data_IF_324610771615
#
_entry.id   IF_324610771615
#
_cell.length_a   1.000
_cell.length_b   1.000
_cell.length_c   1.000
_cell.angle_alpha   90.00
_cell.angle_beta   90.00
_cell.angle_gamma   90.00
#
_symmetry.space_group_name_H-M   'P 1'
#
loop_
_entity.id
_entity.type
_entity.pdbx_description
1 polymer ?
#
# COMPACT_ATOMS: atom_id res chain seq x y z
N UNK A 1 -39.74 -5.90 -9.62
CA UNK A 1 -40.39 -4.54 -10.42
C UNK A 1 -38.78 -4.23 -11.02
N UNK A 2 -38.96 -4.42 -12.37
CA UNK A 2 -37.15 -3.94 -13.18
C UNK A 2 -37.38 -2.04 -12.71
N UNK A 3 -36.15 -1.87 -12.31
CA UNK A 3 -35.63 -0.14 -12.15
C UNK A 3 -34.72 -0.17 -13.77
N UNK A 4 -35.80 0.36 -14.47
CA UNK A 4 -35.37 1.23 -15.31
C UNK A 4 -34.13 2.49 -15.27
N UNK A 5 -32.51 1.62 -14.98
CA UNK A 5 -31.65 3.03 -15.39
C UNK A 5 -32.34 4.12 -16.32
N UNK A 6 -32.55 5.24 -16.25
CA UNK A 6 -32.66 5.69 -17.49
C UNK A 6 -31.12 6.28 -17.65
N UNK A 7 -30.68 5.90 -18.64
CA UNK A 7 -28.94 6.17 -19.34
C UNK A 7 -28.88 7.45 -19.89
N UNK A 8 -29.83 7.44 -20.21
CA UNK A 8 -29.63 9.06 -20.83
C UNK A 8 -29.02 10.30 -20.32
N UNK A 9 -29.12 10.28 -19.19
CA UNK A 9 -28.01 11.91 -18.13
C UNK A 9 -26.75 11.09 -17.79
N UNK A 10 -26.47 9.95 -18.07
CA UNK A 10 -24.90 9.50 -18.50
C UNK A 10 -24.53 9.55 -19.55
N UNK A 11 -25.56 9.38 -20.94
CA UNK A 11 -25.06 9.65 -22.36
C UNK A 11 -24.69 11.15 -21.90
N UNK A 12 -25.83 11.85 -21.47
CA UNK A 12 -25.69 13.36 -21.61
C UNK A 12 -24.26 13.79 -21.20
N UNK A 13 -23.64 13.32 -20.33
CA UNK A 13 -22.69 13.76 -19.26
C UNK A 13 -21.30 13.42 -20.23
N UNK A 14 -21.21 12.25 -20.35
CA UNK A 14 -20.36 11.87 -21.59
C UNK A 14 -20.43 12.44 -22.92
N UNK A 15 -21.53 12.72 -23.39
CA UNK A 15 -21.47 14.06 -24.35
C UNK A 15 -20.84 14.94 -24.19
N UNK A 16 -21.02 16.01 -23.43
CA UNK A 16 -20.53 16.78 -22.42
C UNK A 16 -19.08 16.64 -22.35
N UNK A 17 -18.63 15.47 -21.45
CA UNK A 17 -17.39 15.75 -21.65
C UNK A 17 -16.96 15.26 -22.68
N UNK A 18 -17.18 14.63 -23.86
CA UNK A 18 -16.43 14.65 -25.31
C UNK A 18 -16.10 15.86 -26.04
N UNK A 19 -17.47 16.64 -25.86
CA UNK A 19 -17.69 18.27 -26.03
C UNK A 19 -16.73 18.92 -25.62
N UNK A 20 -16.20 19.01 -24.57
CA UNK A 20 -15.01 19.90 -23.57
C UNK A 20 -14.13 19.67 -23.84
N UNK A 21 -13.60 17.96 -24.50
CA UNK A 21 -12.31 17.75 -24.82
C UNK A 21 -12.43 18.08 -26.26
N UNK A 22 -13.39 18.32 -27.28
CA UNK A 22 -13.46 18.56 -28.66
C UNK A 22 -12.70 20.07 -28.67
N UNK A 23 -13.69 20.59 -27.36
CA UNK A 23 -13.20 22.70 -27.26
C UNK A 23 -12.00 22.66 -27.12
N UNK A 24 -11.71 22.04 -26.19
CA UNK A 24 -9.52 22.11 -25.47
C UNK A 24 -9.31 21.36 -26.54
N UNK A 25 -9.09 20.84 -27.79
CA UNK A 25 -8.84 20.59 -29.15
C UNK A 25 -8.70 21.38 -29.95
N UNK A 26 -9.88 21.85 -30.33
CA UNK A 26 -10.33 23.14 -31.01
C UNK A 26 -9.90 24.03 -31.12
N UNK A 27 -9.46 24.79 -29.82
CA UNK A 27 -8.42 26.81 -29.31
C UNK A 27 -7.21 25.91 -29.65
N UNK A 28 -6.84 24.60 -29.55
CA UNK A 28 -5.12 24.51 -30.26
C UNK A 28 -5.01 25.06 -31.78
N UNK A 29 -6.40 25.10 -32.95
CA UNK A 29 -6.15 25.07 -33.94
C UNK A 29 -6.32 26.26 -34.60
N UNK A 30 -6.12 27.37 -33.88
CA UNK A 30 -6.03 28.25 -34.24
C UNK A 30 -5.34 29.32 -33.88
N UNK A 31 -3.94 29.71 -33.92
CA UNK A 31 -3.28 30.49 -33.26
C UNK A 31 -1.85 29.85 -34.36
N UNK A 32 -2.58 31.25 -35.14
CA UNK A 32 -1.52 31.43 -36.01
C UNK A 32 -0.07 31.74 -35.83
N UNK A 33 1.03 31.18 -35.49
CA UNK A 33 2.48 31.53 -35.06
C UNK A 33 2.63 32.82 -34.46
N UNK A 34 2.85 32.69 -33.00
CA UNK A 34 3.75 33.44 -32.12
C UNK A 34 5.35 32.09 -32.48
N UNK A 35 5.81 31.54 -33.43
CA UNK A 35 6.55 30.55 -33.93
C UNK A 35 7.81 30.92 -32.54
N UNK A 36 8.26 32.47 -32.41
CA UNK A 36 9.11 32.76 -31.31
C UNK A 36 9.06 31.72 -30.36
N UNK A 37 7.50 32.43 -29.50
CA UNK A 37 7.63 32.37 -28.39
C UNK A 37 7.20 30.38 -27.94
N UNK A 38 6.83 29.88 -28.90
CA UNK A 38 7.26 27.96 -28.60
C UNK A 38 8.70 27.97 -28.94
N UNK A 39 9.28 28.33 -29.87
CA UNK A 39 10.59 27.75 -30.43
C UNK A 39 11.49 28.38 -28.92
N UNK A 40 11.42 29.41 -28.05
CA UNK A 40 11.76 29.82 -26.95
C UNK A 40 11.93 28.78 -25.39
N UNK A 41 10.69 28.73 -25.94
CA UNK A 41 9.96 27.35 -24.70
C UNK A 41 10.59 26.26 -24.90
N UNK A 42 10.48 25.47 -26.27
CA UNK A 42 11.45 24.55 -26.29
C UNK A 42 12.70 24.87 -25.90
N UNK A 43 13.43 25.90 -26.99
CA UNK A 43 14.56 25.99 -26.50
C UNK A 43 15.47 25.92 -25.08
N UNK A 44 14.19 26.31 -24.21
CA UNK A 44 14.92 26.26 -22.48
C UNK A 44 14.11 24.89 -22.28
N UNK A 45 13.48 24.34 -22.41
CA UNK A 45 12.98 22.85 -22.13
C UNK A 45 14.49 21.82 -22.86
N UNK A 46 14.74 22.55 -23.71
CA UNK A 46 16.01 21.66 -24.39
C UNK A 46 17.44 21.95 -23.66
N UNK A 47 17.54 23.28 -23.02
CA UNK A 47 18.54 23.45 -21.93
C UNK A 47 18.25 23.11 -20.79
N UNK A 48 17.01 22.82 -20.03
CA UNK A 48 16.65 22.32 -18.74
C UNK A 48 17.21 20.78 -19.10
N UNK A 49 16.81 20.12 -19.84
CA UNK A 49 16.64 18.61 -20.51
C UNK A 49 18.58 18.32 -20.69
N UNK A 50 19.47 19.26 -21.18
CA UNK A 50 20.54 19.23 -21.45
C UNK A 50 21.38 19.43 -20.21
N UNK A 51 21.01 20.28 -19.36
CA UNK A 51 21.84 20.17 -17.96
C UNK A 51 21.05 19.42 -17.01
N UNK A 52 19.95 18.86 -17.15
CA UNK A 52 19.77 17.28 -16.03
C UNK A 52 20.21 16.15 -16.91
N UNK A 53 20.95 16.09 -18.33
CA UNK A 53 21.72 15.11 -19.03
C UNK A 53 23.15 14.98 -18.44
N UNK A 54 23.42 15.88 -18.07
CA UNK A 54 24.80 16.44 -17.90
C UNK A 54 24.77 16.49 -16.53
N UNK A 55 24.23 16.73 -15.37
CA UNK A 55 24.16 16.57 -14.28
C UNK A 55 24.40 15.03 -13.83
N UNK A 56 23.23 14.46 -14.97
CA UNK A 56 22.99 12.64 -14.94
C UNK A 56 24.50 11.74 -15.62
N UNK A 57 25.44 12.19 -15.94
CA UNK A 57 26.40 12.19 -16.67
C UNK A 57 27.83 12.33 -15.58
N UNK A 58 27.65 13.81 -15.18
CA UNK A 58 28.91 14.04 -13.84
C UNK A 58 28.36 13.33 -12.43
N UNK A 59 27.45 13.07 -11.92
CA UNK A 59 26.83 12.54 -11.01
C UNK A 59 27.50 10.97 -11.41
N UNK A 60 28.58 10.66 -10.65
CA UNK A 60 28.79 8.82 -10.71
C UNK A 60 27.65 8.35 -10.26
N UNK A 61 26.60 7.57 -10.28
CA UNK A 61 25.37 7.08 -10.15
C UNK A 61 25.60 6.22 -8.78
N UNK A 62 26.02 7.03 -7.64
CA UNK A 62 26.09 6.46 -6.23
C UNK A 62 24.67 5.97 -5.97
N UNK A 63 24.97 4.16 -5.51
CA UNK A 63 24.00 3.85 -5.19
C UNK A 63 23.21 3.93 -4.43
N UNK A 64 21.94 4.42 -4.36
CA UNK A 64 21.41 4.71 -2.51
C UNK A 64 20.17 3.51 -2.16
N UNK A 65 20.08 2.83 -1.36
CA UNK A 65 19.04 1.96 -0.75
C UNK A 65 17.87 2.56 -0.22
N UNK A 66 17.06 2.01 -0.44
CA UNK A 66 15.72 2.98 -0.30
C UNK A 66 15.88 3.34 1.15
N UNK A 67 16.48 2.69 2.53
CA UNK A 67 16.22 2.74 3.59
C UNK A 67 16.73 4.36 4.14
N UNK A 68 18.29 4.33 3.18
CA UNK A 68 19.00 5.88 3.69
C UNK A 68 18.27 6.64 3.67
N UNK A 69 17.65 7.01 2.89
CA UNK A 69 16.80 8.22 2.25
C UNK A 69 15.18 8.56 2.94
N UNK A 70 14.74 7.46 3.34
CA UNK A 70 13.38 7.54 4.01
C UNK A 70 13.69 7.96 5.36
N UNK A 71 14.50 7.04 6.51
CA UNK A 71 14.53 7.16 7.59
C UNK A 71 15.92 8.80 7.63
N UNK A 72 15.88 10.28 7.61
CA UNK A 72 16.42 11.26 7.74
C UNK A 72 16.49 10.59 9.22
N UNK A 73 18.19 10.40 10.26
CA UNK A 73 18.55 11.08 11.36
C UNK A 73 19.39 12.08 11.24
N UNK A 74 18.82 12.99 12.15
CA UNK A 74 19.41 14.19 12.34
C UNK A 74 20.67 14.66 12.29
N UNK A 75 21.41 15.39 11.40
CA UNK A 75 22.48 15.88 11.87
C UNK A 75 23.59 15.37 11.83
N UNK A 76 24.44 15.90 10.39
CA UNK A 76 26.17 15.43 10.31
C UNK A 76 26.48 13.98 10.16
N UNK A 77 27.16 13.88 9.29
CA UNK A 77 28.26 13.21 8.48
C UNK A 77 28.05 13.26 6.63
N UNK A 78 29.07 14.22 6.96
CA UNK A 78 29.69 13.85 5.52
C UNK A 78 30.63 12.94 5.87
N UNK A 79 30.47 11.83 5.14
CA UNK A 79 32.19 11.02 4.28
C UNK A 79 31.75 9.64 3.84
N UNK A 80 32.45 9.76 2.76
CA UNK A 80 32.58 8.61 1.77
C UNK A 80 32.24 8.10 1.50
N UNK A 81 32.03 7.42 -0.06
CA UNK A 81 31.54 6.02 -0.84
C UNK A 81 32.95 5.23 -0.03
N UNK A 82 32.47 4.32 0.33
CA UNK A 82 33.19 2.90 -0.07
C UNK A 82 32.39 1.94 0.66
N UNK A 83 32.33 0.87 -0.46
CA UNK A 83 31.84 -0.33 -0.13
C UNK A 83 30.02 -0.47 0.37
N UNK A 84 29.37 -0.79 -0.29
CA UNK A 84 28.21 -1.10 -0.68
C UNK A 84 28.52 -2.67 0.30
N UNK A 85 28.25 -3.20 1.09
CA UNK A 85 27.58 -4.52 1.84
C UNK A 85 26.88 -4.27 3.41
N UNK A 86 25.69 -3.97 3.48
CA UNK A 86 25.77 -4.21 4.32
C UNK A 86 23.93 -4.66 4.81
N UNK A 87 23.35 -5.56 5.02
CA UNK A 87 21.77 -6.09 5.61
C UNK A 87 21.57 -5.08 6.93
N UNK A 88 21.07 -3.92 6.61
CA UNK A 88 20.92 -3.03 7.94
C UNK A 88 19.09 -2.94 8.10
N UNK A 89 18.27 -3.20 8.69
CA UNK A 89 17.64 -3.08 9.48
C UNK A 89 18.02 -2.87 11.19
N UNK A 90 19.37 -3.34 11.39
CA UNK A 90 19.77 -3.07 12.95
C UNK A 90 21.02 -2.88 13.66
N UNK A 91 21.62 -2.56 12.22
CA UNK A 91 22.88 -2.35 12.53
C UNK A 91 23.40 -0.76 11.96
N UNK A 92 23.77 -0.15 12.42
CA UNK A 92 24.38 1.26 12.40
C UNK A 92 25.31 1.50 11.64
N UNK A 93 26.38 3.09 11.50
CA UNK A 93 27.55 2.89 10.71
C UNK A 93 28.78 2.58 11.13
N UNK A 94 28.32 2.32 12.04
CA UNK A 94 29.83 1.56 13.29
C UNK A 94 29.62 0.12 13.22
N UNK A 95 28.56 -0.71 12.10
CA UNK A 95 28.52 -1.99 12.58
C UNK A 95 27.70 -3.01 13.94
N UNK A 96 27.12 -1.83 14.57
CA UNK A 96 26.69 -2.35 15.85
C UNK A 96 25.31 -2.32 15.88
N UNK A 97 24.60 -3.06 16.36
CA UNK A 97 23.46 -3.62 16.73
C UNK A 97 22.62 -1.85 17.49
N UNK A 98 21.84 -1.12 16.57
CA UNK A 98 21.81 -0.23 16.64
C UNK A 98 20.82 0.10 18.36
N UNK A 99 21.31 1.15 18.98
CA UNK A 99 20.97 0.75 20.25
C UNK A 99 20.12 2.36 20.58
N UNK A 100 18.70 2.10 20.52
CA UNK A 100 17.50 2.56 20.41
C UNK A 100 17.99 3.69 22.19
N UNK A 101 18.60 3.61 23.26
CA UNK A 101 18.34 3.86 24.30
C UNK A 101 18.27 5.89 24.36
N UNK A 102 18.98 6.26 23.16
CA UNK A 102 18.96 7.48 23.63
C UNK A 102 18.08 8.20 22.23
N UNK A 103 17.79 8.14 21.91
CA UNK A 103 16.87 8.38 20.43
C UNK A 103 15.64 9.18 21.08
N UNK A 104 15.02 10.07 20.62
CA UNK A 104 13.89 10.61 20.77
C UNK A 104 12.83 9.69 20.31
N UNK A 105 11.90 9.25 20.79
CA UNK A 105 10.42 9.04 20.19
C UNK A 105 10.34 9.68 18.56
N UNK A 106 10.42 9.77 17.46
CA UNK A 106 9.54 9.72 16.51
C UNK A 106 8.29 10.44 17.11
N UNK A 107 8.27 11.53 16.75
CA UNK A 107 6.23 12.01 17.13
C UNK A 107 5.47 11.22 16.32
N UNK A 108 4.90 9.93 16.77
CA UNK A 108 3.36 9.51 15.76
C UNK A 108 3.44 10.97 15.25
N UNK A 109 3.26 12.36 15.82
CA UNK A 109 2.02 13.24 15.51
C UNK A 109 3.08 14.37 14.50
N UNK A 110 2.98 14.40 13.72
CA UNK A 110 3.93 15.47 13.02
C UNK A 110 2.97 16.82 12.80
N UNK A 111 3.71 18.20 12.90
CA UNK A 111 3.64 19.60 13.44
C UNK A 111 2.75 19.62 11.66
N UNK A 112 1.58 19.44 11.77
CA UNK A 112 0.42 20.00 10.64
C UNK A 112 -0.83 18.95 10.75
N UNK A 113 -0.92 18.35 11.60
CA UNK A 113 -2.01 17.11 11.92
C UNK A 113 -2.29 15.75 11.43
N UNK A 114 -0.89 15.92 10.23
CA UNK A 114 -0.69 14.46 9.66
C UNK A 114 0.18 13.50 10.51
N UNK A 115 0.37 12.56 10.32
CA UNK A 115 0.74 11.13 11.16
C UNK A 115 1.88 11.05 10.59
N UNK A 116 3.29 10.49 11.48
CA UNK A 116 4.32 10.11 10.79
C UNK A 116 4.79 8.72 11.44
N UNK A 117 4.48 7.40 11.31
CA UNK A 117 4.83 6.53 12.46
C UNK A 117 6.44 6.19 12.12
N UNK A 118 7.05 6.48 10.91
CA UNK A 118 9.10 6.33 11.05
C UNK A 118 9.57 6.42 12.17
N UNK A 119 10.29 5.42 12.44
CA UNK A 119 11.17 5.29 13.27
C UNK A 119 10.45 5.01 14.95
N UNK A 120 8.41 4.93 14.81
CA UNK A 120 7.74 4.46 16.18
C UNK A 120 7.65 3.01 15.96
N UNK A 121 7.52 2.29 17.29
CA UNK A 121 7.90 1.23 17.55
C UNK A 121 6.19 0.55 16.37
N UNK A 122 6.42 -0.09 15.61
CA UNK A 122 5.11 -0.58 14.38
C UNK A 122 4.59 -1.52 14.85
N UNK A 123 3.07 -1.54 15.31
CA UNK A 123 1.73 -2.36 15.21
C UNK A 123 1.68 -2.52 13.65
N UNK A 124 2.08 -4.24 14.13
CA UNK A 124 2.42 -5.06 12.21
C UNK A 124 1.30 -5.66 12.14
N UNK A 125 0.75 -6.35 11.19
CA UNK A 125 0.07 -7.36 10.67
C UNK A 125 0.58 -8.72 9.60
N UNK A 126 0.99 -8.96 10.07
CA UNK A 126 2.49 -10.41 8.88
C UNK A 126 3.65 -9.40 8.41
N UNK A 127 4.07 -8.83 9.67
CA UNK A 127 5.44 -7.76 9.20
C UNK A 127 4.94 -6.54 8.29
N UNK A 128 3.64 -6.18 7.81
CA UNK A 128 3.47 -4.71 7.73
C UNK A 128 2.84 -3.98 8.31
N UNK A 129 2.95 -2.72 8.12
CA UNK A 129 2.37 -2.13 9.63
C UNK A 129 1.06 -1.61 9.31
N UNK A 130 0.53 -2.14 10.32
CA UNK A 130 -1.50 -2.18 10.43
C UNK A 130 -2.18 -0.96 10.86
N UNK A 131 -1.41 -0.30 12.36
CA UNK A 131 -2.12 1.01 12.44
C UNK A 131 -2.44 2.18 11.07
N UNK A 132 -3.70 2.17 11.32
CA UNK A 132 -4.23 3.19 10.51
C UNK A 132 -3.56 4.47 9.97
N UNK A 133 -3.17 5.02 11.51
CA UNK A 133 -2.25 6.04 11.51
C UNK A 133 -0.98 5.97 10.57
N UNK A 134 -0.41 4.90 9.95
CA UNK A 134 0.57 4.24 9.18
C UNK A 134 0.05 4.60 7.69
N UNK A 135 -1.04 5.23 7.13
CA UNK A 135 -1.96 5.12 6.41
C UNK A 135 -1.65 6.66 6.10
N UNK A 136 -1.79 8.00 6.80
CA UNK A 136 -1.48 9.25 6.57
C UNK A 136 -0.34 9.42 5.22
N UNK A 137 -0.32 10.94 4.70
CA UNK A 137 0.55 11.31 3.89
C UNK A 137 2.11 11.28 4.19
N UNK A 138 2.21 11.80 5.45
CA UNK A 138 4.49 12.09 5.35
C UNK A 138 4.94 10.68 6.12
N UNK A 139 4.40 9.03 5.63
CA UNK A 139 4.72 8.33 6.19
C UNK A 139 6.14 7.89 6.23
N UNK A 140 6.96 8.10 6.84
CA UNK A 140 8.45 6.88 6.10
C UNK A 140 8.69 5.97 6.73
N UNK A 141 7.97 4.86 6.38
CA UNK A 141 7.84 3.30 6.80
C UNK A 141 8.19 2.83 5.66
N UNK A 142 9.59 1.97 6.18
CA UNK A 142 10.34 0.80 5.37
C UNK A 142 9.57 0.45 4.04
N UNK A 143 9.75 -0.04 3.30
CA UNK A 143 9.07 -0.06 2.15
C UNK A 143 8.84 -2.14 1.70
N UNK A 144 9.65 -2.73 2.79
CA UNK A 144 8.67 -4.34 3.24
C UNK A 144 8.11 -4.13 3.79
N UNK A 145 7.75 -2.75 4.87
CA UNK A 145 6.51 -2.85 6.25
C UNK A 145 5.67 -2.11 5.59
N UNK A 146 5.43 -1.60 4.01
CA UNK A 146 3.88 -0.78 3.72
C UNK A 146 3.40 -1.44 3.49
N UNK A 147 1.81 -1.47 3.90
CA UNK A 147 0.82 -2.28 3.74
C UNK A 147 0.34 -2.10 2.20
N UNK A 148 0.02 -2.97 2.09
CA UNK A 148 0.00 -3.63 0.54
C UNK A 148 -1.51 -3.11 -0.11
N UNK A 149 -2.44 -2.94 0.57
CA UNK A 149 -3.82 -1.81 0.62
C UNK A 149 -3.36 -0.39 0.46
N UNK A 150 -2.58 0.07 0.40
CA UNK A 150 -1.93 1.61 0.52
C UNK A 150 0.01 1.32 -0.24
N UNK A 151 -0.18 0.25 -0.50
CA UNK A 151 1.75 0.42 -1.33
C UNK A 151 2.27 1.77 -2.24
N UNK A 152 0.99 1.86 -3.32
CA UNK A 152 1.22 3.07 -4.10
C UNK A 152 1.25 4.51 -3.22
N UNK A 153 0.52 4.79 -2.53
CA UNK A 153 0.16 6.14 -2.03
C UNK A 153 1.30 6.17 -1.08
N UNK A 154 1.90 5.25 -0.16
CA UNK A 154 2.73 5.15 0.83
C UNK A 154 4.10 5.83 -0.32
N UNK A 155 4.30 5.10 -1.60
CA UNK A 155 5.53 5.20 -2.25
C UNK A 155 5.57 6.86 -2.88
N UNK A 156 4.33 7.22 -3.48
CA UNK A 156 3.76 8.52 -4.52
C UNK A 156 4.39 9.81 -2.85
N UNK A 157 3.85 9.53 -1.65
CA UNK A 157 4.03 9.65 -0.64
C UNK A 157 5.62 10.16 -0.17
N UNK A 158 6.36 9.17 -0.42
CA UNK A 158 7.70 8.76 -0.02
C UNK A 158 8.83 9.58 -1.47
N UNK A 159 7.68 9.82 -2.37
CA UNK A 159 8.53 9.85 -3.68
C UNK A 159 9.64 11.45 -3.70
N UNK A 160 9.51 12.03 -2.78
CA UNK A 160 10.19 13.76 -3.00
C UNK A 160 11.35 13.43 -1.71
N UNK A 161 11.57 12.75 -1.48
CA UNK A 161 12.44 12.24 -0.73
C UNK A 161 13.52 11.85 -1.45
N UNK A 162 13.20 11.91 -2.86
CA UNK A 162 13.97 10.81 -4.11
C UNK A 162 14.24 12.14 -4.97
N UNK A 163 15.40 12.18 -5.56
CA UNK A 163 15.04 12.70 -7.08
C UNK A 163 14.69 12.33 -8.29
N UNK A 164 14.27 13.08 -9.10
CA UNK A 164 13.23 12.59 -10.13
C UNK A 164 14.17 11.61 -11.14
N UNK A 165 15.48 11.54 -11.19
CA UNK A 165 15.51 10.57 -11.74
C UNK A 165 16.52 9.59 -11.28
N UNK A 166 16.32 8.82 -10.11
CA UNK A 166 16.94 7.71 -9.65
C UNK A 166 16.13 6.62 -9.12
N UNK A 167 17.13 5.19 -9.43
CA UNK A 167 16.69 3.99 -9.10
C UNK A 167 17.17 3.23 -7.48
N UNK A 168 15.61 2.91 -7.03
CA UNK A 168 16.49 2.48 -5.67
C UNK A 168 15.75 1.05 -5.21
N UNK A 169 16.72 0.20 -4.67
CA UNK A 169 16.76 -1.01 -4.35
C UNK A 169 15.86 -1.24 -2.60
N UNK A 170 15.37 -1.91 -2.40
CA UNK A 170 14.99 -2.53 -1.25
C UNK A 170 14.66 -3.65 -0.99
N UNK A 171 14.76 -4.01 0.07
CA UNK A 171 14.60 -6.26 0.92
C UNK A 171 13.75 -6.09 1.87
N UNK A 172 12.64 -7.01 2.05
CA UNK A 172 12.53 -7.42 3.24
C UNK A 172 12.81 -8.68 3.69
N UNK A 173 13.56 -8.88 4.17
CA UNK A 173 13.96 -10.77 4.93
C UNK A 173 12.89 -10.42 6.23
N UNK A 174 12.27 -11.52 6.17
CA UNK A 174 11.83 -12.17 7.76
C UNK A 174 11.66 -13.48 7.82
N UNK A 175 12.08 -13.53 9.18
CA UNK A 175 12.52 -14.86 10.06
C UNK A 175 11.97 -14.80 10.88
N UNK A 176 11.18 -15.78 10.98
CA UNK A 176 9.90 -16.20 11.80
C UNK A 176 10.50 -17.20 13.05
N UNK A 177 10.75 -17.18 14.38
CA UNK A 177 10.30 -18.00 15.10
C UNK A 177 9.12 -18.30 15.72
N UNK A 178 8.59 -19.31 15.67
CA UNK A 178 7.31 -19.85 16.35
C UNK A 178 7.46 -20.74 17.08
N UNK A 179 6.37 -20.75 18.56
CA UNK A 179 5.96 -22.26 19.23
C UNK A 179 4.84 -22.03 19.19
N UNK A 180 4.52 -23.09 19.46
CA UNK A 180 2.54 -23.50 19.33
C UNK A 180 2.02 -24.52 20.74
N UNK A 181 1.14 -24.51 21.37
CA UNK A 181 0.83 -25.27 21.82
C UNK A 181 -0.53 -25.15 22.03
N UNK A 182 -1.45 -26.34 22.33
CA UNK A 182 -3.22 -26.14 21.63
C UNK A 182 -3.63 -27.33 21.84
N UNK A 183 -4.77 -27.81 21.50
CA UNK A 183 -5.30 -29.43 21.23
C UNK A 183 -5.61 -30.09 20.04
N UNK A 184 -5.32 -31.51 20.60
CA UNK A 184 -4.89 -32.63 19.55
C UNK A 184 -6.38 -32.56 18.85
N UNK A 185 -5.78 -33.34 17.49
CA UNK A 185 -6.86 -33.32 16.58
C UNK A 185 -7.70 -32.23 15.64
N UNK A 186 -6.89 -31.31 15.43
CA UNK A 186 -7.20 -30.25 14.28
C UNK A 186 -6.48 -30.51 13.14
N UNK A 187 -7.29 -31.08 12.12
CA UNK A 187 -7.16 -31.63 10.81
C UNK A 187 -8.26 -31.23 10.18
N UNK A 188 -7.65 -30.84 8.55
CA UNK A 188 -8.05 -30.93 7.39
C UNK A 188 -7.97 -32.01 6.50
N UNK A 189 -8.33 -32.55 5.26
CA UNK A 189 -8.68 -33.32 4.33
C UNK A 189 -7.26 -33.93 3.95
N UNK A 190 -6.26 -33.17 4.38
CA UNK A 190 -5.00 -33.40 4.11
C UNK A 190 -3.64 -33.37 5.22
N UNK A 191 -4.24 -32.77 6.20
CA UNK A 191 -2.58 -32.81 7.04
C UNK A 191 -3.85 -32.18 8.44
N UNK A 192 -3.24 -32.96 9.33
CA UNK A 192 -3.40 -33.19 11.25
C UNK A 192 -2.10 -32.23 11.63
N UNK A 193 -2.60 -31.09 12.48
CA UNK A 193 -1.77 -29.73 12.97
C UNK A 193 -1.35 -30.82 14.29
N UNK A 194 -0.09 -30.65 14.66
CA UNK A 194 0.43 -30.91 15.73
C UNK A 194 0.13 -29.94 16.92
N UNK A 195 -0.50 -30.62 17.68
CA UNK A 195 -0.88 -30.04 18.72
C UNK A 195 0.29 -29.07 19.83
N UNK A 196 1.56 -29.54 19.82
CA UNK A 196 2.55 -28.28 20.04
C UNK A 196 3.45 -28.71 19.07
N UNK A 197 4.52 -27.33 19.04
CA UNK A 197 5.36 -27.53 18.46
C UNK A 197 6.30 -26.60 18.19
N UNK A 198 7.51 -26.05 17.62
CA UNK A 198 8.36 -24.98 17.31
C UNK A 198 9.11 -25.00 15.73
N UNK A 199 8.76 -23.95 15.27
CA UNK A 199 10.02 -23.63 13.90
C UNK A 199 10.71 -22.05 13.98
N UNK A 200 11.63 -22.40 13.21
CA UNK A 200 11.84 -20.85 12.43
C UNK A 200 12.04 -20.95 11.01
N UNK A 201 11.20 -20.26 10.67
CA UNK A 201 10.87 -20.28 8.83
C UNK A 201 11.12 -18.59 8.41
N UNK A 202 11.50 -19.19 7.32
CA UNK A 202 11.86 -17.76 6.01
C UNK A 202 10.87 -17.39 6.16
N UNK A 203 9.86 -16.95 6.20
CA UNK A 203 8.21 -16.22 6.07
C UNK A 203 8.22 -15.45 5.23
N UNK A 204 9.15 -14.76 4.35
CA UNK A 204 9.18 -13.78 3.08
C UNK A 204 10.64 -13.42 3.55
N UNK A 205 10.83 -13.43 1.98
CA UNK A 205 12.23 -12.19 1.31
C UNK A 205 11.62 -11.97 -0.02
N UNK A 206 11.71 -10.64 -0.09
CA UNK A 206 11.09 -9.64 -0.86
C UNK A 206 12.21 -8.93 -1.32
N UNK A 207 12.28 -8.93 -2.93
CA UNK A 207 13.56 -7.69 -3.45
C UNK A 207 12.61 -6.73 -4.00
N UNK A 208 12.59 -5.65 -4.10
CA UNK A 208 12.03 -4.57 -4.13
C UNK A 208 12.61 -3.61 -5.44
N UNK A 209 12.07 -3.03 -6.83
CA UNK A 209 12.80 -2.42 -7.46
C UNK A 209 12.40 -1.02 -7.88
N UNK A 210 12.28 0.20 -7.23
CA UNK A 210 11.57 1.23 -7.47
C UNK A 210 12.42 2.43 -8.35
N UNK A 211 12.28 3.24 -9.58
CA UNK A 211 12.68 4.46 -10.43
C UNK A 211 11.84 5.19 -10.36
N UNK A 212 12.26 6.44 -10.47
CA UNK A 212 11.71 7.60 -10.49
C UNK A 212 11.75 8.29 -11.88
N UNK A 213 11.27 7.88 -13.21
CA UNK A 213 11.10 8.65 -14.47
C UNK A 213 11.13 9.59 -14.78
N UNK A 214 11.68 10.44 -14.05
CA UNK A 214 11.10 11.71 -14.32
C UNK A 214 10.58 12.90 -12.95
N UNK A 215 9.83 13.79 -13.21
CA UNK A 215 8.82 14.59 -12.32
C UNK A 215 7.50 13.84 -11.93
N UNK A 216 7.22 13.29 -12.83
CA UNK A 216 5.35 12.31 -12.86
C UNK A 216 5.69 10.78 -12.93
N UNK A 217 6.62 10.36 -13.48
CA UNK A 217 6.44 9.14 -13.23
C UNK A 217 7.62 7.90 -12.08
N UNK A 218 6.86 7.21 -11.83
CA UNK A 218 7.65 6.35 -10.73
C UNK A 218 6.95 4.94 -11.23
N UNK A 219 7.94 4.13 -11.68
CA UNK A 219 7.63 2.54 -11.82
C UNK A 219 8.21 1.62 -9.79
N UNK A 220 7.52 0.59 -10.03
CA UNK A 220 7.68 -0.40 -9.15
C UNK A 220 7.65 -1.81 -9.46
N UNK A 221 8.26 -2.67 -9.23
CA UNK A 221 8.58 -3.94 -9.39
C UNK A 221 9.00 -4.87 -8.09
N UNK A 222 8.12 -5.88 -7.66
CA UNK A 222 8.88 -6.65 -6.63
C UNK A 222 8.94 -7.94 -6.97
N UNK A 223 9.79 -8.89 -6.50
CA UNK A 223 9.67 -10.30 -6.46
C UNK A 223 9.76 -11.09 -5.05
N UNK A 224 9.12 -11.66 -4.90
CA UNK A 224 8.93 -12.36 -3.39
C UNK A 224 9.14 -14.18 -3.64
N UNK A 225 10.15 -14.42 -2.82
CA UNK A 225 9.83 -15.77 -2.18
C UNK A 225 10.00 -16.06 -0.50
N UNK A 226 9.80 -17.46 -0.79
CA UNK A 226 9.83 -17.82 1.26
C UNK A 226 10.74 -19.31 1.09
N UNK A 227 10.66 -19.73 1.93
CA UNK A 227 11.03 -21.37 2.33
C UNK A 227 10.70 -21.91 1.67
N UNK A 228 9.56 -22.07 0.79
CA UNK A 228 8.99 -23.08 0.35
C UNK A 228 9.33 -23.00 -1.40
N UNK A 229 10.20 -22.34 -1.78
CA UNK A 229 10.97 -22.00 -2.64
C UNK A 229 9.60 -21.25 -4.06
N UNK A 230 8.61 -20.42 -3.21
CA UNK A 230 7.88 -19.96 -4.32
C UNK A 230 7.89 -18.40 -4.68
N UNK A 231 8.91 -18.82 -5.79
CA UNK A 231 8.93 -17.67 -6.35
C UNK A 231 7.72 -16.98 -7.52
N UNK A 232 8.21 -15.67 -6.96
CA UNK A 232 6.61 -15.12 -7.94
C UNK A 232 6.60 -13.35 -7.51
N UNK A 233 6.28 -12.82 -8.67
CA UNK A 233 5.92 -11.80 -9.07
C UNK A 233 4.85 -11.06 -7.99
N UNK A 234 5.13 -9.69 -6.98
CA UNK A 234 4.05 -9.28 -6.18
C UNK A 234 3.66 -8.32 -7.04
N UNK A 235 3.81 -6.91 -7.02
CA UNK A 235 3.52 -5.84 -7.53
C UNK A 235 4.32 -5.46 -8.62
N UNK A 236 3.84 -5.00 -9.82
CA UNK A 236 4.65 -4.22 -11.02
C UNK A 236 3.64 -3.62 -11.60
N UNK A 237 3.55 -1.86 -11.44
CA UNK A 237 2.86 -1.12 -11.92
C UNK A 237 3.47 -0.07 -12.16
N UNK A 238 3.04 0.98 -12.60
CA UNK A 238 3.57 2.43 -12.73
C UNK A 238 2.64 3.42 -11.87
N UNK A 239 3.13 4.70 -11.72
CA UNK A 239 2.15 6.01 -10.88
C UNK A 239 2.94 6.98 -11.54
N UNK A 240 1.72 7.12 -12.14
CA UNK A 240 1.99 8.64 -12.58
C UNK A 240 0.92 10.03 -12.10
N UNK A 241 1.97 10.75 -12.02
CA UNK A 241 1.67 12.34 -10.93
C UNK A 241 2.29 12.37 -9.67
N UNK A 242 2.55 13.16 -9.57
CA UNK A 242 3.26 14.35 -7.90
C UNK A 242 2.68 14.69 -7.26
N UNK A 243 2.95 14.54 -5.91
CA UNK A 243 1.69 15.47 -5.00
C UNK A 243 2.46 16.27 -4.45
N UNK A 244 3.82 16.74 -5.18
CA UNK A 244 4.39 18.14 -4.97
C UNK A 244 3.33 19.26 -6.02
N UNK A 245 2.89 18.59 -6.96
CA UNK A 245 2.17 19.44 -8.05
C UNK A 245 0.20 18.82 -8.27
N UNK A 246 0.21 17.71 -8.04
CA UNK A 246 -1.04 17.59 -7.51
C UNK A 246 -1.92 16.00 -6.52
N UNK A 247 -2.84 16.36 -5.71
CA UNK A 247 -2.87 15.34 -4.53
C UNK A 247 -3.23 14.52 -5.63
N UNK A 248 -3.95 14.65 -6.48
CA UNK A 248 -4.54 13.26 -7.63
C UNK A 248 -3.09 13.05 -8.28
N UNK A 249 -3.20 10.97 -8.28
CA UNK A 249 -2.01 10.55 -9.56
C UNK A 249 -3.18 8.97 -9.59
N UNK A 250 -2.62 8.70 -10.44
CA UNK A 250 -3.09 7.38 -11.55
C UNK A 250 -2.00 6.60 -11.20
N UNK A 251 -2.62 5.27 -10.89
CA UNK A 251 -1.72 3.74 -10.95
C UNK A 251 -2.14 3.07 -11.90
N UNK A 252 -0.88 2.32 -13.07
CA UNK A 252 -1.80 0.76 -13.64
C UNK A 252 -0.62 -0.29 -14.00
N UNK A 253 -1.60 -1.55 -13.66
CA UNK A 253 -0.26 -2.50 -13.52
C UNK A 253 -0.78 -3.30 -12.29
N UNK A 254 -0.01 -4.25 -12.08
CA UNK A 254 -0.41 -5.38 -10.84
C UNK A 254 0.14 -4.72 -9.64
N UNK A 255 -0.97 -4.57 -8.75
CA UNK A 255 -1.19 -4.48 -7.36
C UNK A 255 -2.03 -4.91 -6.31
N UNK A 256 -2.19 -4.77 -5.11
CA UNK A 256 -3.14 -4.93 -4.27
C UNK A 256 -3.83 -3.73 -4.27
N UNK A 257 -5.30 -4.16 -4.31
CA UNK A 257 -6.75 -2.65 -4.43
C UNK A 257 -6.37 -2.07 -3.00
N UNK A 258 -6.83 -1.00 -3.12
CA UNK A 258 -6.58 -0.20 -1.83
C UNK A 258 -7.84 0.27 -1.35
N UNK A 259 -8.44 -1.10 -0.66
CA UNK A 259 -10.32 -1.31 -0.26
C UNK A 259 -10.29 -1.37 1.35
N UNK A 260 -9.22 -1.80 1.79
CA UNK A 260 -9.26 -1.49 3.58
C UNK A 260 -8.25 -2.46 4.16
N UNK A 261 -7.99 -2.39 5.45
CA UNK A 261 -7.02 -3.40 6.38
C UNK A 261 -7.09 -4.51 6.25
N UNK A 262 -8.78 -5.08 6.58
CA UNK A 262 -9.09 -6.13 6.64
C UNK A 262 -8.28 -7.18 7.98
N UNK A 263 -8.51 -6.10 9.30
CA UNK A 263 -7.70 -6.70 10.50
C UNK A 263 -8.21 -7.52 11.28
N UNK A 264 -7.96 -7.22 12.51
CA UNK A 264 -8.03 -8.23 13.23
C UNK A 264 -6.96 -9.12 13.59
N UNK A 265 -5.74 -8.82 12.62
CA UNK A 265 -4.66 -10.13 13.12
C UNK A 265 -3.38 -9.64 14.03
N UNK A 266 -2.87 -10.41 14.12
CA UNK A 266 -1.93 -10.00 15.45
C UNK A 266 0.10 -9.82 14.22
N UNK A 267 0.68 -9.55 14.88
CA UNK A 267 2.23 -9.62 14.21
C UNK A 267 2.32 -10.78 12.65
N UNK A 268 2.28 -12.23 13.34
CA UNK A 268 2.23 -13.49 13.13
C UNK A 268 1.20 -14.17 12.25
N UNK A 269 -0.21 -13.51 12.21
CA UNK A 269 -1.22 -14.16 11.93
C UNK A 269 -2.40 -13.10 11.30
N UNK A 270 -2.70 -13.49 10.09
CA UNK A 270 -3.39 -12.37 9.38
C UNK A 270 -4.64 -12.18 9.61
N UNK A 271 -5.47 -11.22 9.48
CA UNK A 271 -6.56 -10.43 9.87
C UNK A 271 -8.09 -11.82 10.29
N UNK A 272 -8.58 -11.52 11.27
CA UNK A 272 -9.75 -12.66 10.89
C UNK A 272 -10.77 -12.40 9.50
N UNK A 273 -10.54 -10.95 9.13
CA UNK A 273 -11.52 -10.08 8.24
C UNK A 273 -10.90 -10.63 6.84
N UNK A 274 -9.60 -11.29 6.68
CA UNK A 274 -8.55 -11.20 5.97
C UNK A 274 -8.88 -12.50 4.83
N UNK A 275 -9.74 -13.41 4.73
CA UNK A 275 -10.55 -14.36 3.39
C UNK A 275 -11.71 -13.44 2.95
N UNK A 276 -11.89 -11.90 3.15
CA UNK A 276 -12.69 -10.73 2.74
C UNK A 276 -11.74 -9.69 1.68
N UNK A 277 -10.86 -9.87 1.89
CA UNK A 277 -9.52 -8.79 1.58
C UNK A 277 -9.17 -9.41 -0.23
N UNK A 278 -9.16 -8.47 -0.95
CA UNK A 278 -8.45 -8.38 -2.35
C UNK A 278 -6.93 -9.29 -2.58
N UNK A 279 -6.45 -9.58 -3.35
CA UNK A 279 -5.01 -9.97 -3.53
C UNK A 279 -4.38 -9.13 -4.54
N UNK A 280 -3.66 -9.46 -5.31
CA UNK A 280 -2.93 -8.72 -6.33
C UNK A 280 -3.84 -9.18 -7.83
N UNK A 281 -4.44 -7.72 -8.28
CA UNK A 281 -4.63 -8.02 -9.81
C UNK A 281 -4.71 -6.73 -10.99
N UNK A 282 -4.01 -7.09 -11.98
CA UNK A 282 -4.14 -6.31 -12.88
C UNK A 282 -5.17 -5.08 -12.64
N UNK A 283 -5.17 -3.81 -12.44
CA UNK A 283 -5.86 -2.97 -12.27
C UNK A 283 -5.27 -1.06 -12.97
N UNK A 284 -6.40 -0.15 -13.28
CA UNK A 284 -6.04 0.88 -13.21
C UNK A 284 -6.57 1.77 -12.13
N UNK A 285 -6.01 2.81 -11.35
CA UNK A 285 -6.57 3.55 -10.51
C UNK A 285 -6.93 4.99 -10.46
N UNK A 286 -7.50 5.52 -9.93
CA UNK A 286 -7.52 7.02 -9.80
C UNK A 286 -7.02 7.13 -8.02
N UNK A 287 -6.44 7.63 -7.94
CA UNK A 287 -5.61 7.95 -6.64
C UNK A 287 -6.05 9.47 -5.94
N UNK A 288 -6.46 9.71 -4.55
CA UNK A 288 -6.15 11.19 -4.16
C UNK A 288 -5.92 10.51 -3.08
N UNK A 289 -4.56 11.61 -2.30
CA UNK A 289 -3.92 11.52 -1.30
C UNK A 289 -3.60 12.75 -1.01
N UNK A 290 -3.71 13.15 0.21
CA UNK A 290 -3.07 14.69 1.00
C UNK A 290 -2.56 13.82 2.25
N UNK A 291 -2.57 14.40 3.51
CA UNK A 291 -2.02 14.59 4.65
C UNK A 291 -2.34 13.71 5.64
N UNK A 292 -4.09 13.48 5.45
CA UNK A 292 -4.80 13.14 6.28
C UNK A 292 -6.13 11.75 5.47
N UNK A 293 -5.88 11.61 4.38
CA UNK A 293 -7.35 11.56 3.03
C UNK A 293 -6.29 10.75 2.43
N UNK A 294 -6.56 9.36 2.08
CA UNK A 294 -6.75 8.72 0.73
C UNK A 294 -7.70 8.39 0.41
N UNK A 295 -8.21 8.53 -0.92
CA UNK A 295 -9.01 7.75 -2.00
C UNK A 295 -8.92 7.04 -2.91
N UNK A 296 -9.58 6.21 -3.39
CA UNK A 296 -9.45 5.56 -4.87
C UNK A 296 -10.21 5.06 -5.10
N UNK A 297 -10.35 4.61 -6.50
CA UNK A 297 -11.76 4.34 -7.18
C UNK A 297 -10.48 3.26 -8.75
N UNK A 298 -11.08 2.01 -8.53
CA UNK A 298 -9.83 1.00 -9.00
C UNK A 298 -10.99 0.12 -10.28
N UNK A 299 -10.49 -0.05 -11.49
CA UNK A 299 -11.06 -0.88 -12.01
C UNK A 299 -10.03 -1.85 -12.87
N UNK A 300 -10.54 -3.06 -12.48
CA UNK A 300 -10.12 -4.43 -12.61
C UNK A 300 -10.11 -5.50 -13.57
N UNK A 301 -9.39 -6.47 -14.47
CA UNK A 301 -10.10 -7.24 -14.85
C UNK A 301 -9.59 -8.65 -14.62
N UNK A 302 -10.50 -9.56 -14.29
CA UNK A 302 -10.24 -11.17 -13.66
C UNK A 302 -10.92 -12.04 -14.49
N UNK A 303 -11.07 -12.26 -15.59
CA UNK A 303 -11.74 -13.47 -16.57
C UNK A 303 -12.73 -12.71 -16.63
N UNK A 304 -13.13 -12.95 -18.24
CA UNK A 304 -14.79 -12.99 -18.76
C UNK A 304 -15.30 -11.84 -19.38
N UNK A 305 -14.36 -10.40 -20.09
CA UNK A 305 -15.15 -9.30 -20.77
C UNK A 305 -16.03 -8.65 -19.68
N UNK A 306 -16.11 -8.70 -17.98
CA UNK A 306 -16.85 -7.92 -16.90
C UNK A 306 -15.82 -7.09 -16.33
N UNK A 307 -16.11 -5.77 -16.49
CA UNK A 307 -15.52 -4.68 -15.95
C UNK A 307 -15.69 -4.61 -14.40
N UNK A 308 -14.76 -4.99 -14.10
CA UNK A 308 -14.89 -4.80 -12.09
C UNK A 308 -14.37 -3.76 -11.84
N UNK A 309 -14.99 -3.23 -10.19
CA UNK A 309 -14.46 -1.88 -9.64
C UNK A 309 -14.18 -1.81 -7.97
N UNK A 310 -13.71 -1.32 -7.99
CA UNK A 310 -13.55 -1.38 -6.52
C UNK A 310 -13.57 0.53 -5.80
N UNK A 311 -13.54 0.96 -4.85
CA UNK A 311 -12.98 1.94 -3.68
C UNK A 311 -12.72 1.96 -2.38
N UNK A 312 -12.09 2.64 -2.37
CA UNK A 312 -11.26 2.61 -0.87
C UNK A 312 -11.59 3.97 -0.12
N UNK A 313 -11.55 4.32 1.10
CA UNK A 313 -11.10 5.67 1.53
C UNK A 313 -10.31 5.05 3.05
N UNK A 314 -9.13 5.95 3.29
CA UNK A 314 -8.49 5.72 4.85
C UNK A 314 -8.30 6.86 4.83
N UNK A 315 -8.98 7.26 6.03
CA UNK A 315 -8.50 8.82 6.91
C UNK A 315 -8.04 8.34 8.38
N UNK A 316 -6.72 9.48 8.65
CA UNK A 316 -6.45 9.55 9.70
C UNK A 316 -5.36 10.64 10.07
N UNK A 317 -5.70 10.94 11.29
CA UNK A 317 -5.59 12.65 11.96
C UNK A 317 -5.16 12.30 13.32
N UNK A 318 -4.20 13.42 13.80
CA UNK A 318 -3.99 13.54 15.30
C UNK A 318 -5.26 14.83 15.74
N UNK A 319 -6.28 13.92 17.02
CA UNK A 319 -6.67 15.13 17.53
C UNK A 319 -5.96 15.44 18.51
N UNK A 320 -4.89 15.43 19.37
CA UNK A 320 -4.29 15.74 19.95
C UNK A 320 -3.07 15.58 19.90
N UNK A 321 -1.85 16.10 20.66
CA UNK A 321 -0.59 15.68 20.58
C UNK A 321 -0.40 14.14 21.25
N UNK A 322 -1.06 13.46 22.02
CA UNK A 322 -1.24 12.33 22.38
C UNK A 322 -2.09 11.32 21.68
N UNK A 323 -3.11 11.83 20.94
CA UNK A 323 -4.15 10.77 20.49
C UNK A 323 -4.70 11.18 19.05
N UNK A 324 -4.43 9.99 18.33
CA UNK A 324 -4.81 10.08 16.70
C UNK A 324 -5.76 8.74 16.34
N UNK A 325 -6.34 9.43 15.42
CA UNK A 325 -7.91 8.74 15.13
C UNK A 325 -7.56 8.07 13.49
N UNK A 326 -8.03 7.15 12.86
CA UNK A 326 -7.77 6.15 12.10
C UNK A 326 -9.19 5.63 11.30
N UNK A 327 -9.41 5.98 10.16
CA UNK A 327 -10.82 4.84 10.13
C UNK A 327 -10.48 5.04 7.99
N UNK A 328 -11.06 3.33 8.08
CA UNK A 328 -11.45 3.27 6.57
C UNK A 328 -12.61 2.46 6.13
N UNK A 329 -12.82 2.62 5.15
CA UNK A 329 -14.10 1.67 4.01
C UNK A 329 -13.56 1.57 2.74
N UNK A 330 -14.36 0.49 2.70
CA UNK A 330 -14.13 0.15 1.05
C UNK A 330 -14.98 -0.61 0.73
N UNK A 331 -14.90 -0.73 -0.69
CA UNK A 331 -15.90 -2.08 -1.30
C UNK A 331 -15.61 -2.54 -2.75
N UNK A 332 -15.21 -4.12 -2.76
CA UNK A 332 -15.05 -4.46 -4.36
C UNK A 332 -16.48 -5.14 -4.53
N UNK A 333 -16.46 -4.72 -5.99
CA UNK A 333 -17.94 -5.63 -6.49
C UNK A 333 -18.06 -6.89 -6.89
N UNK A 334 -16.71 -7.71 -7.39
CA UNK A 334 -16.46 -8.74 -7.71
C UNK A 334 -14.96 -8.91 -6.94
N UNK A 335 -15.25 -9.22 -5.79
CA UNK A 335 -14.02 -10.03 -4.79
C UNK A 335 -13.13 -11.58 -5.31
N UNK A 336 -13.98 -12.36 -5.96
CA UNK A 336 -13.36 -13.47 -6.76
C UNK A 336 -12.38 -12.87 -7.88
N UNK A 337 -12.79 -11.85 -8.60
CA UNK A 337 -12.16 -11.21 -9.56
C UNK A 337 -10.82 -10.23 -9.05
N UNK A 338 -11.17 -10.00 -8.02
CA UNK A 338 -9.86 -9.09 -7.44
C UNK A 338 -8.38 -9.98 -6.89
N UNK A 339 -8.48 -11.07 -6.98
CA UNK A 339 -7.26 -11.91 -6.95
C UNK A 339 -7.61 -12.49 -5.58
N UNK A 340 -8.88 -12.84 -4.75
CA UNK A 340 -8.92 -13.26 -3.82
C UNK A 340 -9.33 -14.69 -3.79
N UNK A 341 -8.28 -15.43 -3.30
CA UNK A 341 -8.32 -17.19 -2.91
C UNK A 341 -9.69 -17.35 -2.43
N UNK A 342 -9.62 -16.82 -1.49
CA UNK A 342 -10.84 -18.00 -0.14
C UNK A 342 -12.09 -18.03 -1.29
N UNK A 343 -12.86 -17.01 -1.50
CA UNK A 343 -13.85 -16.97 -2.21
C UNK A 343 -14.02 -17.66 -3.52
N UNK A 344 -12.77 -17.33 -4.46
CA UNK A 344 -12.75 -18.04 -5.44
C UNK A 344 -12.33 -19.65 -5.27
N UNK A 345 -12.42 -19.83 -4.50
CA UNK A 345 -12.00 -21.66 -4.38
C UNK A 345 -13.12 -21.90 -3.64
N UNK A 346 -13.48 -21.39 -2.73
CA UNK A 346 -15.21 -21.72 -2.49
C UNK A 346 -16.43 -21.36 -3.49
N UNK A 347 -16.51 -20.68 -4.99
CA UNK A 347 -17.39 -20.96 -5.54
C UNK A 347 -16.75 -21.48 -6.75
N UNK A 348 -15.65 -21.88 -6.54
CA UNK A 348 -14.96 -23.53 -7.62
C UNK A 348 -16.23 -24.68 -6.96
N UNK A 349 -15.84 -24.58 -5.48
CA UNK A 349 -16.43 -25.99 -5.29
C UNK A 349 -17.99 -25.94 -5.28
N UNK A 350 -18.72 -24.76 -5.12
CA UNK A 350 -20.19 -24.76 -6.00
C UNK A 350 -20.63 -25.35 -7.14
N UNK A 351 -19.46 -25.34 -8.01
CA UNK A 351 -19.73 -25.31 -9.49
C UNK A 351 -20.09 -24.16 -10.30
N UNK A 352 -20.07 -22.72 -9.32
CA UNK A 352 -20.30 -21.67 -9.97
C UNK A 352 -18.69 -20.65 -10.00
N UNK A 353 -17.91 -20.94 -10.32
CA UNK A 353 -16.08 -20.41 -10.27
C UNK A 353 -16.11 -18.70 -11.12
N UNK A 354 -17.71 -18.49 -11.93
CA UNK A 354 -17.77 -17.31 -12.51
C UNK A 354 -18.88 -15.94 -11.75
N UNK A 355 -19.11 -17.12 -10.77
CA UNK A 355 -20.61 -15.90 -9.50
C UNK A 355 -19.39 -14.37 -9.48
N UNK A 356 -20.41 -13.35 -9.44
CA UNK A 356 -19.93 -12.06 -8.67
C UNK A 356 -20.61 -12.24 -7.38
N UNK A 357 -19.55 -12.13 -5.95
CA UNK A 357 -19.75 -11.85 -5.02
C UNK A 357 -18.97 -10.68 -4.07
N UNK A 358 -19.27 -9.70 -3.80
CA UNK A 358 -19.12 -8.33 -3.52
C UNK A 358 -18.86 -8.68 -1.96
N UNK A 359 -17.29 -7.44 -1.76
CA UNK A 359 -17.29 -7.54 -0.54
C UNK A 359 -17.03 -6.01 0.11
N UNK A 360 -17.15 -5.93 0.92
CA UNK A 360 -17.04 -4.75 1.82
C UNK A 360 -16.71 -4.57 3.04
N UNK A 361 -15.64 -3.73 3.84
CA UNK A 361 -14.80 -3.98 4.72
C UNK A 361 -15.09 -2.22 5.52
N UNK A 362 -15.16 -1.76 6.64
CA UNK A 362 -14.78 -1.07 7.59
C UNK A 362 -13.86 -0.81 8.53
N UNK A 363 -13.03 -0.67 8.77
CA UNK A 363 -11.98 -0.33 10.26
C UNK A 363 -12.47 0.88 10.64
N UNK A 364 -11.93 0.88 11.68
CA UNK A 364 -11.36 2.10 12.83
C UNK A 364 -10.22 1.60 13.82
N UNK A 365 -9.70 2.73 14.18
CA UNK A 365 -9.18 2.52 15.44
C UNK A 365 -8.22 3.71 15.81
N UNK A 366 -8.41 3.80 17.50
CA UNK A 366 -7.67 5.07 18.68
C UNK A 366 -6.18 4.65 18.58
N UNK A 367 -5.37 5.71 18.19
CA UNK A 367 -3.53 5.66 18.95
C UNK A 367 -3.47 6.27 20.00
N UNK A 368 -3.16 6.08 21.35
CA UNK A 368 -2.63 7.04 22.46
C UNK A 368 -2.00 6.90 22.67
N UNK A 369 -0.83 7.68 22.84
CA UNK A 369 1.40 7.64 23.52
C UNK A 369 0.91 7.63 24.94
N UNK A 370 1.08 6.76 25.08
CA UNK A 370 1.15 6.54 27.04
C UNK A 370 2.37 5.56 27.31
N UNK A 371 3.07 6.08 27.95
CA UNK A 371 4.91 6.26 28.67
C UNK A 371 5.30 6.25 27.03
N UNK A 372 6.63 5.28 27.30
CA UNK A 372 7.16 4.96 26.44
C UNK A 372 6.99 4.76 25.24
N UNK A 373 5.37 4.39 24.63
CA UNK A 373 5.02 3.31 23.59
C UNK A 373 3.47 3.80 23.20
N UNK A 374 2.93 3.06 22.69
CA UNK A 374 1.49 3.31 21.87
C UNK A 374 1.04 1.84 22.05
N UNK A 375 -0.46 2.63 22.69
CA UNK A 375 -1.41 1.95 22.65
C UNK A 375 -2.55 1.77 21.32
N UNK A 376 -3.04 0.84 20.42
CA UNK A 376 -3.82 1.22 19.47
C UNK A 376 -5.00 -0.13 19.87
N UNK A 377 -6.15 0.98 20.22
CA UNK A 377 -7.27 0.09 20.32
C UNK A 377 -8.41 0.20 18.77
N UNK A 378 -8.53 -0.99 18.07
CA UNK A 378 -9.43 -0.88 16.91
C UNK A 378 -10.01 -2.26 16.94
N UNK A 379 -11.49 -1.74 16.51
CA UNK A 379 -12.57 -2.48 15.34
C UNK A 379 -12.62 -2.25 14.06
N UNK A 380 -13.21 -3.40 13.88
CA UNK A 380 -13.47 -3.53 12.41
C UNK A 380 -14.72 -4.34 11.51
N UNK A 381 -15.26 -4.79 10.81
CA UNK A 381 -16.17 -5.66 10.37
C UNK A 381 -15.73 -5.89 8.84
N UNK A 382 -15.72 -6.74 8.48
CA UNK A 382 -16.02 -7.37 7.13
C UNK A 382 -17.15 -8.41 6.93
N UNK A 383 -17.76 -8.06 5.27
CA UNK A 383 -18.98 -9.08 4.88
C UNK A 383 -19.02 -8.90 3.24
N UNK A 384 -19.46 -10.18 2.58
CA UNK A 384 -19.91 -10.47 1.57
C UNK A 384 -21.42 -9.17 1.43
N UNK A 385 -21.23 -8.67 -0.19
CA UNK A 385 -22.28 -8.05 -0.43
C UNK A 385 -23.38 -9.13 -0.58
N UNK A 386 -22.93 -9.76 -1.26
CA UNK A 386 -24.19 -11.24 -2.41
C UNK A 386 -24.25 -12.57 -1.11
N UNK A 387 -25.18 -12.87 -0.80
CA UNK A 387 -25.33 -14.40 -0.13
C UNK A 387 -25.44 -15.26 -0.99
N UNK A 388 -23.93 -16.60 -0.17
CA UNK A 388 -24.65 -17.79 -0.83
C UNK A 388 -24.78 -18.67 0.25
N UNK A 389 -24.63 -19.76 -0.10
CA UNK A 389 -24.15 -21.14 0.74
C UNK A 389 -23.32 -21.16 1.62
N UNK A 390 -22.50 -20.25 2.09
CA UNK A 390 -21.10 -20.49 2.53
C UNK A 390 -21.55 -21.26 3.72
N UNK A 391 -22.94 -21.35 4.35
CA UNK A 391 -22.58 -22.72 5.29
C UNK A 391 -22.77 -24.51 4.73
N UNK A 392 -22.79 -24.30 3.52
CA UNK A 392 -23.32 -25.85 2.82
C UNK A 392 -24.90 -26.26 3.60
N UNK A 393 -25.60 -25.64 3.87
CA UNK A 393 -26.58 -26.10 4.50
C UNK A 393 -27.86 -26.10 3.18
N UNK A 394 -27.62 -25.19 2.13
CA UNK A 394 -28.57 -24.88 1.24
C UNK A 394 -29.10 -23.66 1.75
N UNK A 395 -29.15 -22.87 2.69
CA UNK A 395 -28.97 -21.46 2.67
C UNK A 395 -28.51 -20.29 2.43
N UNK A 396 -28.70 -19.14 1.46
CA UNK A 396 -28.23 -18.28 0.77
C UNK A 396 -27.84 -16.92 2.55
N UNK A 397 -26.58 -16.96 2.99
CA UNK A 397 -26.37 -16.17 4.38
C UNK A 397 -25.41 -15.22 3.47
N UNK A 398 -25.03 -14.02 4.36
CA UNK A 398 -23.46 -13.32 4.06
C UNK A 398 -22.68 -13.73 5.03
N UNK A 399 -21.31 -14.41 3.97
CA UNK A 399 -19.98 -14.76 4.81
C UNK A 399 -19.68 -13.12 5.29
N UNK A 400 -18.92 -13.14 6.85
CA UNK A 400 -18.32 -11.83 7.21
C UNK A 400 -18.06 -12.12 8.84
N UNK A 401 -17.37 -11.03 8.89
CA UNK A 401 -16.73 -11.05 10.52
C UNK A 401 -16.41 -9.48 10.61
N UNK A 402 -16.35 -9.49 12.64
CA UNK A 402 -15.93 -8.30 12.89
C UNK A 402 -15.14 -8.99 14.00
N UNK A 403 -14.15 -8.06 14.53
CA UNK A 403 -12.93 -8.12 15.46
C UNK A 403 -12.87 -6.83 15.84
N UNK A 404 -12.13 -7.24 17.48
CA UNK A 404 -11.66 -5.99 18.31
C UNK A 404 -10.47 -5.91 19.11
N UNK A 405 -9.31 -5.21 18.59
CA UNK A 405 -8.33 -5.36 18.94
C UNK A 405 -7.63 -4.15 20.04
N UNK A 406 -6.37 -4.98 20.91
CA UNK A 406 -5.92 -3.95 21.87
C UNK A 406 -4.22 -4.31 21.45
N UNK A 407 -3.44 -3.37 20.69
CA UNK A 407 -2.28 -3.55 20.44
C UNK A 407 -1.31 -2.80 21.54
N UNK A 408 -0.15 -3.05 22.02
CA UNK A 408 0.78 -2.10 22.85
C UNK A 408 2.05 -2.03 22.04
N UNK A 409 2.37 -1.52 21.24
CA UNK A 409 4.41 -1.39 21.05
C UNK A 409 5.30 -0.45 21.44
N UNK A 410 6.06 -0.87 22.00
CA UNK A 410 7.23 -0.41 22.91
C UNK A 410 8.55 -0.34 21.92
N UNK A 411 9.26 0.81 22.14
CA UNK A 411 10.30 0.47 21.42
C UNK A 411 11.13 -0.80 22.12
N UNK A 412 12.22 -1.17 21.23
CA UNK A 412 13.04 -2.29 21.30
C UNK A 412 14.20 -2.02 22.26
N UNK A 413 14.35 -2.03 23.76
CA UNK A 413 15.59 -1.71 24.22
C UNK A 413 16.52 -3.20 24.35
N UNK A 414 17.38 -2.70 23.39
CA UNK A 414 18.61 -3.85 23.55
C UNK A 414 19.34 -3.84 24.81
N UNK A 415 19.51 -5.31 25.58
CA UNK A 415 20.30 -5.10 26.34
C UNK A 415 21.77 -5.33 26.10
#
# INVERSE_FOLDING_TARGET
MPIYINILPIIYILFIFILTIEISFSKAKNQSSNTLEQTLELELEIQNLKSEIQNLQQNQTTFSTYNSKIIETDLYSSINDKDSYEITTSIDSNNSIIDLRNKSIGNVFDHNGAINVGGAPAITTRGQVTFLGAYSGNNSIPIGMISGSLFASTVIGQRNKFDSYSIFFGGKIEVDAQTWFGSSGISNNNTTLSNHGQNIFLTSSTLYFLSNIGHYVTAQFDISSSELNNFGLGNAFVIFGNLDTSPLFLTAGRSKLSVGAFGGGGPWTGGITGFLAPGRTTNISLNYKDDILNANIAVFGSNNNQANFSTGIFYAESWTEKLAIGLNTGYVYNIPGAGNASISQFLASKDSPNDNIGSFNINGNLTYTIYDGFLNIGAGWASTTNKNDFNNINEDVLAGGWYTAANYSLPKSGS
#
